data_IF_247099005537
#
_entry.id   IF_247099005537
#
_cell.length_a   1.000
_cell.length_b   1.000
_cell.length_c   1.000
_cell.angle_alpha   90.00
_cell.angle_beta   90.00
_cell.angle_gamma   90.00
#
_symmetry.space_group_name_H-M   'P 1'
#
loop_
_entity.id
_entity.type
_entity.pdbx_description
1 polymer ?
#
# COMPACT_ATOMS: atom_id res chain seq x y z
N UNK A 1 4.76 -30.32 -7.17
CA UNK A 1 5.38 -29.03 -8.27
C UNK A 1 5.79 -27.95 -7.68
N UNK A 2 6.92 -27.49 -7.97
CA UNK A 2 7.89 -26.20 -7.30
C UNK A 2 7.09 -24.63 -7.58
N UNK A 3 6.81 -24.50 -6.73
CA UNK A 3 5.38 -23.24 -6.28
C UNK A 3 6.66 -22.16 -6.23
N UNK A 4 6.55 -21.35 -7.09
CA UNK A 4 7.43 -19.86 -7.59
C UNK A 4 7.38 -19.37 -5.93
N UNK A 5 8.39 -18.49 -5.47
CA UNK A 5 8.50 -17.00 -4.69
C UNK A 5 7.67 -16.11 -5.46
N UNK A 6 7.19 -16.06 -6.57
CA UNK A 6 6.12 -15.07 -6.67
C UNK A 6 4.54 -15.85 -6.92
N UNK A 7 4.52 -17.24 -6.63
CA UNK A 7 2.97 -17.78 -6.82
C UNK A 7 2.77 -18.26 -4.94
N UNK A 8 3.93 -18.04 -3.95
CA UNK A 8 3.79 -17.75 -2.68
C UNK A 8 3.73 -16.63 -1.52
N UNK A 9 4.21 -15.82 -2.60
CA UNK A 9 4.70 -14.65 -2.01
C UNK A 9 3.30 -13.87 -1.94
N UNK A 10 2.75 -12.69 -1.16
CA UNK A 10 1.48 -11.82 -1.40
C UNK A 10 2.16 -11.02 -2.96
N UNK A 11 1.22 -10.95 -3.84
CA UNK A 11 1.35 -10.27 -5.24
C UNK A 11 2.19 -8.66 -4.73
N UNK A 12 1.64 -8.04 -4.13
CA UNK A 12 1.87 -6.63 -3.66
C UNK A 12 3.36 -6.50 -3.36
N UNK A 13 4.10 -7.80 -2.87
CA UNK A 13 5.27 -7.55 -1.92
C UNK A 13 6.59 -7.56 -2.73
N UNK A 14 7.42 -6.85 -2.90
CA UNK A 14 8.46 -6.71 -3.52
C UNK A 14 9.57 -7.64 -3.30
N UNK A 15 10.49 -7.72 -4.10
CA UNK A 15 11.11 -9.54 -4.62
C UNK A 15 12.11 -9.31 -3.61
N UNK A 16 12.80 -7.84 -2.30
CA UNK A 16 13.32 -8.14 -1.23
C UNK A 16 12.52 -8.88 -0.42
N UNK A 17 11.48 -8.17 -0.22
CA UNK A 17 10.26 -8.43 1.18
C UNK A 17 9.61 -10.05 0.93
N UNK A 18 9.52 -10.49 -0.27
CA UNK A 18 9.21 -11.36 -0.76
C UNK A 18 10.19 -12.68 0.05
N UNK A 19 11.43 -12.45 -0.54
CA UNK A 19 12.30 -13.66 0.27
C UNK A 19 12.10 -13.72 1.82
N UNK A 20 12.57 -12.69 2.15
CA UNK A 20 12.04 -12.48 3.85
C UNK A 20 11.00 -13.11 4.03
N UNK A 21 9.44 -12.59 3.73
CA UNK A 21 8.32 -13.62 4.03
C UNK A 21 8.09 -14.94 3.80
N UNK A 22 8.87 -15.42 2.54
CA UNK A 22 9.24 -16.80 2.27
C UNK A 22 9.87 -17.48 3.62
N UNK A 23 11.03 -16.79 4.26
CA UNK A 23 11.69 -17.30 4.91
C UNK A 23 10.69 -17.98 6.30
N UNK A 24 10.22 -16.46 6.32
CA UNK A 24 8.99 -16.66 7.98
C UNK A 24 8.34 -17.67 7.71
N UNK A 25 7.39 -17.73 6.60
CA UNK A 25 6.47 -18.53 6.30
C UNK A 25 6.91 -20.26 6.42
N UNK A 26 8.48 -20.35 5.85
CA UNK A 26 8.71 -21.79 6.13
C UNK A 26 8.88 -21.96 7.68
N UNK A 27 9.81 -20.60 8.25
CA UNK A 27 9.86 -20.95 9.64
C UNK A 27 8.35 -21.29 10.32
N UNK A 28 7.13 -20.83 10.18
CA UNK A 28 6.28 -21.10 10.49
C UNK A 28 5.51 -22.02 10.23
N UNK A 29 6.25 -23.25 9.42
CA UNK A 29 5.84 -24.75 8.76
C UNK A 29 5.39 -24.55 7.38
N UNK A 30 5.33 -23.46 6.49
CA UNK A 30 5.21 -23.33 5.24
C UNK A 30 3.74 -24.00 4.81
N UNK A 31 3.71 -24.51 4.20
CA UNK A 31 1.99 -25.38 3.15
C UNK A 31 1.93 -26.38 4.86
N UNK A 32 2.68 -27.03 5.25
CA UNK A 32 2.24 -28.01 6.20
C UNK A 32 1.43 -27.34 7.47
N UNK A 33 1.21 -25.77 7.50
CA UNK A 33 0.47 -25.35 8.24
C UNK A 33 -0.22 -24.31 7.91
N UNK A 34 -1.46 -24.19 8.39
CA UNK A 34 -2.54 -23.36 8.05
C UNK A 34 -1.95 -22.18 8.32
N UNK A 35 -2.38 -20.99 8.14
CA UNK A 35 -2.00 -20.10 8.06
C UNK A 35 -0.38 -19.39 8.63
N UNK A 36 0.69 -20.01 8.23
CA UNK A 36 2.05 -19.64 7.70
C UNK A 36 2.07 -18.72 7.17
N UNK A 37 1.21 -18.23 6.09
CA UNK A 37 1.41 -16.81 5.66
C UNK A 37 0.89 -16.15 6.26
N UNK A 38 -0.04 -16.06 7.18
CA UNK A 38 -0.53 -14.61 7.86
C UNK A 38 0.47 -15.12 9.01
N UNK A 39 1.23 -15.67 9.73
CA UNK A 39 1.93 -15.40 10.71
C UNK A 39 3.65 -14.28 10.26
N UNK A 40 3.87 -14.83 8.94
CA UNK A 40 5.14 -14.40 8.35
C UNK A 40 4.67 -13.19 7.50
N UNK A 41 3.36 -12.69 7.09
CA UNK A 41 3.17 -11.57 7.33
C UNK A 41 2.90 -10.40 8.42
N UNK A 42 2.57 -10.82 9.56
CA UNK A 42 2.85 -10.27 10.82
C UNK A 42 4.07 -10.18 11.36
N UNK A 43 4.84 -11.02 10.93
CA UNK A 43 6.48 -10.84 11.68
C UNK A 43 6.84 -9.71 11.08
N UNK A 44 6.99 -9.56 9.44
CA UNK A 44 7.18 -8.51 8.78
C UNK A 44 6.42 -7.15 8.61
N UNK A 45 5.73 -7.19 9.75
CA UNK A 45 4.65 -5.76 9.75
C UNK A 45 5.43 -5.18 11.08
N UNK A 46 5.73 -5.81 11.93
CA UNK A 46 6.08 -5.89 13.39
C UNK A 46 7.33 -6.01 13.66
N UNK A 47 8.39 -6.37 12.71
CA UNK A 47 9.76 -6.68 13.38
C UNK A 47 10.70 -5.75 13.06
N UNK A 48 11.24 -5.47 14.23
CA UNK A 48 12.15 -4.08 14.07
C UNK A 48 13.16 -4.14 12.80
N UNK A 49 13.71 -5.04 12.40
CA UNK A 49 14.87 -5.87 11.42
C UNK A 49 13.70 -5.33 10.01
N UNK A 50 12.65 -5.08 10.13
CA UNK A 50 11.53 -5.10 8.68
C UNK A 50 10.38 -4.30 8.39
N UNK A 51 10.89 -3.75 9.62
CA UNK A 51 9.35 -2.03 10.14
C UNK A 51 9.99 -1.52 9.19
N UNK A 52 11.48 -0.79 8.74
CA UNK A 52 12.32 -0.15 8.01
C UNK A 52 11.99 -0.28 6.70
N UNK A 53 11.74 -1.19 5.93
CA UNK A 53 11.72 -1.87 4.77
C UNK A 53 10.01 -2.21 4.70
N UNK A 54 9.46 -2.21 5.77
CA UNK A 54 8.13 -1.73 5.23
C UNK A 54 7.33 -0.72 5.08
N UNK A 55 7.86 -0.13 6.16
CA UNK A 55 7.38 1.61 6.04
C UNK A 55 7.62 2.40 5.00
N UNK A 56 9.33 2.14 4.24
CA UNK A 56 9.55 2.42 2.90
C UNK A 56 8.55 2.51 1.60
N UNK A 57 7.69 1.04 1.72
CA UNK A 57 6.95 0.69 0.78
C UNK A 57 5.61 0.90 1.06
N UNK A 58 5.32 1.37 2.29
CA UNK A 58 3.30 1.91 2.65
C UNK A 58 3.40 2.88 3.40
N UNK A 59 4.75 3.64 2.82
CA UNK A 59 4.53 5.37 3.41
C UNK A 59 3.32 5.45 4.34
N UNK A 60 3.29 6.54 5.39
CA UNK A 60 2.22 6.93 5.79
C UNK A 60 0.87 6.16 6.61
N UNK A 61 1.33 4.88 6.04
CA UNK A 61 0.38 3.72 6.80
C UNK A 61 0.55 3.50 7.97
N UNK A 62 1.34 3.43 8.54
CA UNK A 62 1.88 3.23 10.22
C UNK A 62 1.37 4.34 11.02
N UNK A 63 1.02 3.74 12.46
CA UNK A 63 0.17 4.88 13.33
C UNK A 63 1.36 5.07 14.44
N UNK A 64 1.48 6.51 15.15
CA UNK A 64 2.11 6.32 16.22
C UNK A 64 2.13 4.84 16.85
N UNK A 65 1.02 4.52 17.10
CA UNK A 65 0.80 3.71 18.27
C UNK A 65 1.44 1.86 17.64
N UNK A 66 1.75 1.64 16.24
CA UNK A 66 2.26 0.77 15.30
C UNK A 66 1.28 0.27 14.47
N UNK A 67 -0.14 0.49 15.16
CA UNK A 67 -0.78 -0.11 14.07
C UNK A 67 -0.83 0.44 12.94
N UNK A 68 -1.69 -0.39 11.78
CA UNK A 68 -1.92 0.16 10.08
C UNK A 68 -2.81 0.61 9.62
N UNK A 69 -3.01 1.52 9.00
CA UNK A 69 -4.28 2.06 8.45
C UNK A 69 -5.43 1.23 7.70
N UNK A 70 -4.03 0.91 6.77
CA UNK A 70 -4.67 0.11 5.45
C UNK A 70 -4.08 -1.32 5.77
N UNK A 71 -4.46 -2.62 4.89
CA UNK A 71 -3.61 -3.73 4.35
C UNK A 71 -3.28 -3.60 3.41
N UNK A 72 -2.19 -4.27 3.02
CA UNK A 72 -1.25 -3.93 1.93
C UNK A 72 -2.31 -4.08 0.43
N UNK A 73 -3.14 -4.38 0.49
CA UNK A 73 -4.59 -4.60 -0.84
C UNK A 73 -4.97 -3.52 -1.00
N UNK A 74 -5.40 -2.96 0.33
CA UNK A 74 -6.80 -1.56 0.46
C UNK A 74 -5.25 -0.60 -0.01
N UNK A 75 -4.12 -0.65 0.86
CA UNK A 75 -3.20 0.57 0.23
C UNK A 75 -3.33 0.64 -1.25
N UNK A 76 -2.71 -0.44 -1.61
CA UNK A 76 -2.51 -0.84 -3.16
C UNK A 76 -3.80 0.05 -3.85
N UNK A 77 -4.77 -0.40 -3.93
CA UNK A 77 -5.67 0.38 -4.75
C UNK A 77 -6.44 1.59 -3.82
N UNK A 78 -6.09 1.77 -3.12
CA UNK A 78 -6.23 3.59 -2.16
C UNK A 78 -5.29 4.30 -3.01
N UNK A 79 -3.88 4.11 -3.60
CA UNK A 79 -3.01 5.10 -4.07
C UNK A 79 -3.37 4.76 -5.55
N UNK A 80 -3.65 3.75 -5.78
CA UNK A 80 -4.11 3.33 -7.79
C UNK A 80 -5.23 4.22 -7.84
N UNK A 81 -6.54 4.15 -7.05
CA UNK A 81 -7.61 5.16 -6.68
C UNK A 81 -7.43 6.94 -6.80
N UNK A 82 -6.36 7.55 -5.96
CA UNK A 82 -5.36 8.44 -6.29
C UNK A 82 -5.27 8.96 -7.65
N UNK A 83 -4.29 8.12 -7.99
CA UNK A 83 -3.61 8.30 -9.70
C UNK A 83 -4.70 8.55 -10.06
N UNK A 84 -5.95 7.25 -9.98
CA UNK A 84 -6.64 7.70 -11.05
C UNK A 84 -7.85 8.83 -11.14
N UNK A 85 -7.87 9.54 -10.18
CA UNK A 85 -8.76 10.41 -9.69
C UNK A 85 -7.86 12.04 -10.64
N UNK A 86 -6.50 11.74 -10.39
CA UNK A 86 -5.64 13.30 -10.97
C UNK A 86 -5.87 12.55 -12.54
N UNK A 87 -5.53 11.65 -13.16
CA UNK A 87 -5.79 10.80 -14.32
C UNK A 87 -6.94 11.32 -14.95
N UNK A 88 -8.26 11.48 -14.51
CA UNK A 88 -8.89 11.67 -14.80
C UNK A 88 -9.79 13.12 -15.36
N UNK A 89 -8.87 14.24 -14.39
CA UNK A 89 -8.60 15.49 -14.92
C UNK A 89 -7.63 15.89 -15.52
N UNK A 90 -6.84 14.92 -15.92
CA UNK A 90 -5.83 15.28 -17.02
C UNK A 90 -4.31 15.99 -16.33
N UNK A 91 -4.63 15.65 -15.13
CA UNK A 91 -3.14 15.66 -14.31
C UNK A 91 -2.19 14.79 -13.99
N UNK A 92 -0.96 14.69 -14.61
CA UNK A 92 0.27 14.04 -14.36
C UNK A 92 -0.21 13.17 -12.83
N UNK A 93 -0.57 11.95 -12.72
CA UNK A 93 -0.32 11.45 -10.92
C UNK A 93 1.23 11.63 -10.71
N UNK A 94 2.13 11.25 -11.45
CA UNK A 94 3.46 10.84 -11.07
C UNK A 94 4.45 12.25 -10.38
N UNK A 95 3.63 13.62 -10.63
CA UNK A 95 4.33 14.51 -9.52
C UNK A 95 3.79 14.30 -8.51
N UNK A 96 2.75 13.93 -7.83
CA UNK A 96 2.09 13.91 -6.58
C UNK A 96 2.10 12.70 -5.84
N UNK A 97 3.43 11.94 -6.34
CA UNK A 97 3.43 10.22 -5.35
C UNK A 97 3.99 10.50 -3.45
N UNK A 98 4.83 11.51 -3.59
CA UNK A 98 5.31 11.88 -2.46
C UNK A 98 4.09 12.39 -1.48
N UNK A 99 3.16 12.72 -1.96
CA UNK A 99 1.59 13.65 -1.20
C UNK A 99 1.15 12.45 -0.80
N UNK A 100 1.04 10.95 -1.65
CA UNK A 100 -0.44 10.13 -1.12
C UNK A 100 -0.02 9.72 0.20
N UNK A 101 1.21 9.11 0.72
CA UNK A 101 1.60 9.01 1.79
C UNK A 101 1.34 9.90 2.84
N UNK A 102 0.97 11.44 2.55
CA UNK A 102 0.56 12.14 3.59
C UNK A 102 -1.29 12.26 3.66
N UNK A 103 -1.55 11.84 2.51
CA UNK A 103 -3.18 11.70 2.37
C UNK A 103 -3.71 10.25 3.40
N UNK A 104 -2.71 9.17 2.96
CA UNK A 104 -3.59 8.20 3.90
C UNK A 104 -2.69 8.57 5.48
N UNK A 105 -1.70 8.91 5.63
CA UNK A 105 -1.67 9.50 6.97
C UNK A 105 -2.68 10.28 7.84
N UNK A 106 -2.87 11.18 6.51
CA UNK A 106 -4.33 12.16 7.61
C UNK A 106 -5.78 11.49 7.30
N UNK A 107 -5.65 10.16 7.05
CA UNK A 107 -6.82 9.51 6.63
C UNK A 107 -7.95 9.72 5.82
N UNK A 108 -7.03 9.67 4.43
CA UNK A 108 -8.53 10.37 3.51
C UNK A 108 -8.39 9.54 2.39
N UNK A 109 -9.85 9.06 2.48
CA UNK A 109 -10.42 7.79 1.77
C UNK A 109 -10.42 7.90 0.03
N UNK A 110 -10.41 7.08 -0.47
CA UNK A 110 -10.91 7.56 -2.23
C UNK A 110 -11.26 8.04 -2.57
N UNK A 111 -13.07 7.94 -1.82
CA UNK A 111 -14.08 8.92 -2.12
C UNK A 111 -14.02 10.22 -2.09
N UNK A 112 -13.23 10.80 -0.73
CA UNK A 112 -12.83 11.78 -0.55
C UNK A 112 -12.09 12.72 -1.45
N UNK A 113 -10.68 12.06 -1.79
CA UNK A 113 -10.05 12.61 -2.51
C UNK A 113 -10.62 12.80 -3.94
N UNK A 114 -10.99 11.82 -4.41
CA UNK A 114 -12.05 12.01 -6.07
C UNK A 114 -13.01 13.60 -5.71
N UNK A 115 -13.79 13.38 -5.04
CA UNK A 115 -14.83 14.48 -4.45
C UNK A 115 -13.84 15.66 -4.36
N UNK A 116 -12.41 16.07 -3.59
CA UNK A 116 -11.91 16.55 -4.06
C UNK A 116 -11.44 17.36 -5.14
N UNK A 117 -10.86 16.52 -5.71
CA UNK A 117 -10.28 16.54 -7.45
C UNK A 117 -11.45 17.01 -8.08
N UNK A 118 -12.44 16.49 -8.23
CA UNK A 118 -13.47 17.08 -8.91
C UNK A 118 -14.16 18.66 -9.11
N UNK A 119 -14.05 18.95 -7.79
CA UNK A 119 -14.87 20.00 -6.98
C UNK A 119 -13.51 20.91 -7.22
N UNK A 120 -12.52 20.91 -7.47
CA UNK A 120 -11.53 21.77 -7.76
C UNK A 120 -11.21 21.82 -9.34
N UNK A 121 -11.58 20.78 -10.16
CA UNK A 121 -11.57 21.59 -11.18
C UNK A 121 -12.88 21.62 -11.91
N UNK A 122 -13.93 21.95 -11.42
CA UNK A 122 -14.94 21.90 -11.78
C UNK A 122 -14.66 23.82 -11.21
N UNK A 123 -14.21 24.17 -10.55
CA UNK A 123 -14.02 25.57 -9.69
C UNK A 123 -13.02 26.57 -10.76
N UNK A 124 -12.11 25.87 -11.33
CA UNK A 124 -10.78 25.98 -12.22
C UNK A 124 -11.21 26.35 -14.04
N UNK A 125 -12.52 25.09 -13.98
CA UNK A 125 -13.13 25.40 -15.52
C UNK A 125 -14.07 26.66 -15.16
N UNK A 126 -14.64 27.37 -13.81
CA UNK A 126 -15.66 28.24 -14.09
C UNK A 126 -14.53 29.54 -13.47
N UNK A 127 -13.72 29.45 -13.35
CA UNK A 127 -13.13 30.44 -13.40
C UNK A 127 -11.98 30.79 -14.48
N UNK A 128 -12.14 30.05 -15.49
CA UNK A 128 -11.37 30.54 -16.85
C UNK A 128 -12.28 31.14 -17.81
N UNK A 129 -12.50 32.75 -17.96
CA UNK A 129 -13.17 32.99 -19.24
C UNK A 129 -13.15 32.66 -20.55
#
# INVERSE_FOLDING_TARGET
MPTTLDELAPSWMPPRMARLWYREYLEAGGASVAGSGLVAKEIIRNDPEYRDLYDKWFPGNRRDDGSLRLDEGDYSTTIESYRNALTGVNVNPDIFEDKFAGLIEGDVGEGEFVQRVESMYERVIESSP
#
